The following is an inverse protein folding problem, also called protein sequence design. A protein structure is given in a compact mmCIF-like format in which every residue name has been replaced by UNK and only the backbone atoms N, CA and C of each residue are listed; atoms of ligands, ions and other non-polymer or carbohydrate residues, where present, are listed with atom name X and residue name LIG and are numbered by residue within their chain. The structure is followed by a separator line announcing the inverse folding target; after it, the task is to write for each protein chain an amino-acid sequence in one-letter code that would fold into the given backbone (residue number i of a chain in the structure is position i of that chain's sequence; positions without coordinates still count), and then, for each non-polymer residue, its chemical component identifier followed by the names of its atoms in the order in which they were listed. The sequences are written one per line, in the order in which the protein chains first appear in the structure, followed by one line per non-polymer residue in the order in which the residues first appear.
data_IF_599009648859
#
_entry.id   IF_599009648859
#
_cell.length_a   1.000
_cell.length_b   1.000
_cell.length_c   1.000
_cell.angle_alpha   90.00
_cell.angle_beta   90.00
_cell.angle_gamma   90.00
#
_symmetry.space_group_name_H-M   'P 1'
#
loop_
_entity.id
_entity.type
_entity.pdbx_description
1 polymer ?
#
# COMPACT_ATOMS: atom_id res chain seq x y z
N UNK A 1 -3.10 21.16 -7.30
CA UNK A 1 -4.18 20.40 -6.76
C UNK A 1 -3.30 21.01 -4.99
N UNK A 2 -4.06 21.19 -4.33
CA UNK A 2 -2.99 21.60 -2.99
C UNK A 2 -3.17 20.09 -1.91
N UNK A 3 -1.88 20.52 -1.89
CA UNK A 3 -0.80 19.54 -1.03
C UNK A 3 -1.70 19.35 0.59
N UNK A 4 -1.81 20.51 1.15
CA UNK A 4 -2.46 20.61 2.26
C UNK A 4 -3.46 20.13 2.42
N UNK A 5 -4.32 20.13 1.35
CA UNK A 5 -6.30 19.64 1.13
C UNK A 5 -5.93 17.73 1.28
N UNK A 6 -4.72 17.08 0.50
CA UNK A 6 -4.31 16.55 0.13
C UNK A 6 -4.30 15.71 1.70
N UNK A 7 -2.77 16.30 2.55
CA UNK A 7 -2.33 15.46 3.64
C UNK A 7 -3.41 16.00 4.65
N UNK A 8 -4.39 16.57 5.03
CA UNK A 8 -5.48 16.76 5.81
C UNK A 8 -6.03 15.64 5.21
N UNK A 9 -6.66 15.27 4.07
CA UNK A 9 -7.79 14.27 4.11
C UNK A 9 -7.05 12.97 4.29
N UNK A 10 -5.95 12.19 4.04
CA UNK A 10 -4.79 11.16 4.31
C UNK A 10 -4.75 11.21 5.81
N UNK A 11 -4.56 12.57 6.32
CA UNK A 11 -4.68 12.15 7.99
C UNK A 11 -5.89 11.15 8.53
N UNK A 12 -7.35 12.10 7.79
CA UNK A 12 -8.49 11.85 8.55
C UNK A 12 -8.70 10.30 7.88
N UNK A 13 -8.05 9.63 7.45
CA UNK A 13 -8.23 8.23 6.22
C UNK A 13 -9.16 8.51 5.15
N UNK A 14 -9.80 9.38 4.55
CA UNK A 14 -10.02 9.55 3.07
C UNK A 14 -9.30 8.42 2.47
N UNK A 15 -10.20 7.38 2.28
CA UNK A 15 -9.56 6.15 0.91
C UNK A 15 -9.37 6.66 -0.38
N UNK A 16 -9.95 7.86 -0.45
CA UNK A 16 -10.49 8.42 -2.46
C UNK A 16 -8.66 9.22 -2.07
N UNK A 17 -8.24 10.38 -0.99
CA UNK A 17 -7.23 10.91 -1.10
C UNK A 17 -5.69 9.75 -1.00
N UNK A 18 -6.08 9.20 -0.06
CA UNK A 18 -5.15 7.78 0.38
C UNK A 18 -4.62 7.27 -1.32
N UNK A 19 -5.04 6.64 -1.70
CA UNK A 19 -5.33 6.07 -3.57
C UNK A 19 -4.57 7.26 -4.34
N UNK A 20 -5.20 8.67 -3.82
CA UNK A 20 -4.16 9.37 -4.96
C UNK A 20 -2.81 10.08 -4.10
N UNK A 21 -2.94 10.19 -3.28
CA UNK A 21 -1.29 10.54 -2.42
C UNK A 21 -0.27 9.36 -2.72
N UNK A 22 -0.78 7.92 -3.46
CA UNK A 22 0.03 6.70 -3.51
C UNK A 22 0.10 7.07 -4.69
N UNK A 23 -0.93 7.37 -5.74
CA UNK A 23 -0.66 7.71 -7.27
C UNK A 23 0.15 8.88 -7.22
N UNK A 24 0.31 9.79 -6.70
CA UNK A 24 1.15 10.90 -6.69
C UNK A 24 2.64 10.23 -6.34
N UNK A 25 2.78 9.70 -5.22
CA UNK A 25 4.43 9.47 -5.16
C UNK A 25 4.99 8.35 -5.86
N UNK A 26 3.83 7.54 -6.33
CA UNK A 26 4.30 6.96 -7.83
C UNK A 26 5.15 7.41 -9.15
N UNK A 27 4.75 9.06 -8.99
CA UNK A 27 4.83 9.40 -10.13
C UNK A 27 5.86 9.96 -9.91
N UNK A 28 6.81 10.36 -8.91
CA UNK A 28 7.93 11.12 -8.86
C UNK A 28 8.16 12.40 -8.82
N UNK A 29 7.34 13.26 -9.16
CA UNK A 29 7.43 14.65 -8.89
C UNK A 29 7.58 15.72 -8.12
N UNK A 30 8.08 17.08 -8.05
CA UNK A 30 8.22 17.58 -7.18
C UNK A 30 7.38 17.37 -6.06
N UNK A 31 5.48 17.80 -6.57
CA UNK A 31 4.53 17.48 -5.72
C UNK A 31 4.59 16.24 -4.56
N UNK A 32 5.44 15.24 -5.07
CA UNK A 32 5.48 13.95 -4.34
C UNK A 32 6.73 14.25 -3.41
N UNK A 33 7.67 15.07 -3.35
CA UNK A 33 8.68 15.50 -2.39
C UNK A 33 7.97 15.87 -1.20
N UNK A 34 7.26 16.84 -1.67
CA UNK A 34 6.55 18.28 -1.05
C UNK A 34 5.59 17.23 0.04
N UNK A 35 4.70 16.70 -0.70
CA UNK A 35 3.82 15.64 0.45
C UNK A 35 4.06 14.96 1.01
N UNK A 36 5.36 13.94 0.68
CA UNK A 36 6.04 13.16 1.56
C UNK A 36 6.43 13.75 3.14
N UNK A 37 7.10 14.94 2.97
CA UNK A 37 7.41 15.61 3.99
C UNK A 37 6.64 15.82 4.66
N UNK A 38 5.41 16.38 4.58
CA UNK A 38 4.18 16.48 5.20
C UNK A 38 3.49 15.48 5.85
N UNK A 39 3.42 14.31 5.45
CA UNK A 39 3.22 13.01 5.73
C UNK A 39 4.12 12.41 6.59
N UNK A 40 5.62 12.65 6.39
CA UNK A 40 6.09 11.94 7.49
C UNK A 40 5.95 12.43 8.87
N UNK A 41 5.71 13.44 9.04
CA UNK A 41 5.13 13.86 10.62
C UNK A 41 4.41 13.06 11.71
N UNK A 42 3.51 12.44 10.63
CA UNK A 42 2.52 11.22 11.06
C UNK A 42 3.07 9.57 10.42
N UNK A 43 4.33 9.43 10.30
CA UNK A 43 4.73 7.96 10.33
C UNK A 43 5.66 7.54 11.29
N UNK A 44 5.37 6.73 11.33
CA UNK A 44 6.47 5.80 12.32
C UNK A 44 5.77 4.75 13.29
N UNK A 45 4.27 4.63 12.76
CA UNK A 45 3.49 4.13 14.15
C UNK A 45 3.03 2.69 13.37
N UNK A 46 2.98 2.64 12.46
CA UNK A 46 2.60 1.32 11.76
C UNK A 46 3.67 0.53 12.02
N UNK A 47 3.24 -1.04 11.71
CA UNK A 47 3.98 -2.16 11.79
C UNK A 47 4.17 -2.91 10.69
N UNK A 48 5.34 -3.10 9.68
CA UNK A 48 5.59 -3.14 8.40
C UNK A 48 5.93 -4.57 8.60
N UNK A 49 5.54 -5.38 7.48
CA UNK A 49 5.12 -7.20 7.12
C UNK A 49 5.89 -7.46 5.88
N UNK A 50 7.00 -8.11 5.76
CA UNK A 50 7.31 -8.44 4.75
C UNK A 50 6.91 -10.10 4.26
N UNK A 51 6.18 -10.47 3.30
CA UNK A 51 5.58 -11.76 2.84
C UNK A 51 6.02 -11.95 1.81
N UNK A 52 7.17 -12.91 1.40
CA UNK A 52 7.77 -13.33 -0.44
C UNK A 52 7.93 -15.06 -0.02
N UNK A 53 8.32 -15.39 -1.02
CA UNK A 53 8.46 -16.94 -1.60
C UNK A 53 7.94 -17.34 -2.89
N UNK A 54 7.92 -18.43 -3.68
CA UNK A 54 7.70 -18.94 -4.49
C UNK A 54 6.31 -18.66 -5.18
N UNK A 55 5.97 -18.23 -6.25
CA UNK A 55 4.62 -18.73 -6.77
C UNK A 55 3.82 -20.04 -6.25
N UNK A 56 2.37 -20.25 -5.56
CA UNK A 56 1.74 -21.29 -5.05
C UNK A 56 1.78 -21.27 -3.61
N UNK A 57 3.13 -20.69 -3.32
CA UNK A 57 3.39 -21.14 -1.78
C UNK A 57 2.33 -20.63 -0.23
N UNK A 58 1.16 -19.75 -0.88
CA UNK A 58 0.23 -19.79 -0.43
C UNK A 58 0.08 -18.42 0.44
N UNK A 59 1.33 -17.33 -0.31
CA UNK A 59 1.51 -16.07 0.13
C UNK A 59 0.22 -15.09 0.53
N UNK A 60 -0.65 -14.99 -0.46
CA UNK A 60 -2.24 -14.42 -0.98
C UNK A 60 -3.12 -14.57 0.56
N UNK A 61 -3.04 -16.42 0.75
CA UNK A 61 -3.44 -16.99 1.49
C UNK A 61 -3.15 -16.20 3.26
N UNK A 62 -2.15 -16.47 3.14
CA UNK A 62 -1.41 -15.90 4.81
C UNK A 62 -1.84 -14.49 4.82
N UNK A 63 -1.45 -13.66 3.46
CA UNK A 63 -2.35 -12.00 3.55
C UNK A 63 -3.62 -12.13 4.55
N UNK A 64 -4.46 -12.67 3.70
CA UNK A 64 -5.94 -12.74 3.83
C UNK A 64 -5.90 -13.11 5.09
N UNK A 65 -5.51 -14.30 5.98
CA UNK A 65 -5.84 -14.86 7.12
C UNK A 65 -4.89 -13.72 8.30
N UNK A 66 -3.94 -13.10 7.39
CA UNK A 66 -3.35 -12.40 9.12
C UNK A 66 -4.27 -10.88 8.62
N UNK A 67 -4.43 -10.49 7.62
CA UNK A 67 -5.43 -9.31 7.65
C UNK A 67 -7.31 -9.67 8.18
N UNK A 68 -7.92 -10.40 8.49
CA UNK A 68 -8.84 -11.02 8.78
C UNK A 68 -8.31 -10.85 10.35
N UNK A 69 -7.25 -11.70 10.71
CA UNK A 69 -7.37 -11.57 12.21
C UNK A 69 -6.88 -10.35 12.80
N UNK A 70 -5.97 -9.41 11.94
CA UNK A 70 -6.24 -8.15 12.75
C UNK A 70 -7.36 -7.40 12.45
N UNK A 71 -8.03 -7.63 11.68
CA UNK A 71 -9.58 -6.73 11.46
C UNK A 71 -10.41 -7.40 12.86
N UNK A 72 -10.61 -8.35 13.27
CA UNK A 72 -10.81 -8.97 14.45
C UNK A 72 -10.46 -8.38 15.34
N UNK A 73 -9.33 -7.90 15.44
CA UNK A 73 -9.00 -6.92 16.71
C UNK A 73 -9.22 -5.57 16.59
N UNK A 74 -10.05 -5.03 16.10
CA UNK A 74 -10.10 -3.79 15.02
C UNK A 74 -9.09 -2.93 14.96
N UNK A 75 -8.32 -3.41 14.34
CA UNK A 75 -6.88 -2.60 13.45
C UNK A 75 -6.95 -2.69 12.26
N UNK A 76 -6.81 -1.75 11.61
CA UNK A 76 -6.62 -1.35 10.29
C UNK A 76 -5.68 -1.66 9.13
N UNK A 77 -5.46 -2.21 8.25
CA UNK A 77 -4.63 -2.87 7.56
C UNK A 77 -4.46 -2.89 6.30
N UNK A 78 -3.21 -2.01 5.97
CA UNK A 78 -2.82 -2.02 4.47
C UNK A 78 -2.22 -3.35 3.61
N UNK A 79 -2.49 -3.18 2.70
CA UNK A 79 -1.63 -4.14 1.78
C UNK A 79 -1.37 -3.95 0.48
N UNK A 80 -0.04 -4.35 0.42
CA UNK A 80 0.71 -3.70 -0.93
C UNK A 80 1.29 -4.44 -1.26
N UNK A 81 0.51 -5.76 -2.72
CA UNK A 81 0.88 -6.43 -3.38
C UNK A 81 1.72 -6.24 -4.35
N UNK A 82 2.83 -6.40 -4.42
CA UNK A 82 4.22 -6.17 -5.42
C UNK A 82 4.52 -6.80 -6.27
N UNK A 83 4.00 -6.78 -7.61
CA UNK A 83 3.68 -7.33 -8.72
C UNK A 83 5.19 -7.59 -9.72
N UNK A 84 5.54 -8.43 -10.66
CA UNK A 84 6.50 -8.10 -11.40
C UNK A 84 5.44 -6.99 -12.79
N UNK A 85 6.49 -6.56 -13.16
CA UNK A 85 6.40 -5.16 -14.37
C UNK A 85 5.24 -5.92 -15.41
N UNK A 86 4.21 -5.20 -15.56
CA UNK A 86 3.97 -6.01 -17.20
C UNK A 86 4.93 -5.36 -18.28
N UNK A 87 4.93 -6.08 -19.02
CA UNK A 87 5.83 -5.82 -20.11
C UNK A 87 4.72 -5.09 -21.52
N UNK A 88 3.72 -5.01 -21.14
CA UNK A 88 2.86 -4.03 -22.09
C UNK A 88 2.64 -2.98 -21.60
N UNK A 89 2.33 -2.73 -20.16
CA UNK A 89 1.60 -1.85 -19.54
C UNK A 89 2.27 -0.66 -18.55
N UNK A 90 3.59 -1.70 -18.58
CA UNK A 90 4.90 -0.84 -17.53
C UNK A 90 3.76 -1.32 -15.49
N UNK A 91 2.78 -1.10 -15.35
CA UNK A 91 1.77 -1.28 -13.94
C UNK A 91 2.22 -2.79 -13.86
N UNK A 92 1.35 -2.77 -12.86
CA UNK A 92 1.49 -4.51 -11.89
C UNK A 92 0.07 -5.29 -12.58
N UNK A 93 0.71 -6.65 -12.58
CA UNK A 93 0.32 -7.45 -12.85
C UNK A 93 -1.53 -7.57 -12.10
N UNK A 94 -2.41 -7.25 -12.13
CA UNK A 94 -3.55 -7.55 -11.09
C UNK A 94 -3.94 -8.87 -10.65
N UNK A 95 -3.13 -9.68 -10.80
CA UNK A 95 -3.92 -11.14 -10.32
C UNK A 95 -3.69 -10.94 -9.05
N UNK A 96 -2.75 -10.59 -8.25
CA UNK A 96 -3.16 -10.40 -6.56
C UNK A 96 -4.11 -10.15 -6.24
N UNK A 97 -4.86 -8.96 -6.97
CA UNK A 97 -5.89 -8.28 -5.95
C UNK A 97 -7.49 -9.09 -6.47
N UNK A 98 -7.55 -9.85 -7.53
CA UNK A 98 -8.42 -10.49 -7.57
C UNK A 98 -8.51 -11.85 -6.85
N UNK A 99 -7.59 -12.53 -5.75
CA UNK A 99 -7.21 -13.04 -5.24
C UNK A 99 -7.71 -12.96 -3.43
N UNK A 100 -7.99 -11.38 -3.28
CA UNK A 100 -8.51 -10.63 -2.61
C UNK A 100 -9.34 -10.14 -2.09
N UNK A 101 -10.44 -10.28 -3.25
CA UNK A 101 -12.01 -10.28 -3.35
C UNK A 101 -12.78 -10.27 -1.77
N UNK A 102 -12.97 -11.39 -1.15
CA UNK A 102 -13.22 -11.62 -0.37
C UNK A 102 -12.97 -10.49 1.25
N UNK A 103 -11.64 -9.43 1.17
CA UNK A 103 -11.08 -9.06 2.70
C UNK A 103 -11.67 -7.60 1.87
N UNK A 104 -11.78 -7.22 0.44
CA UNK A 104 -11.74 -6.03 -0.48
C UNK A 104 -13.25 -4.98 -0.04
N UNK A 105 -14.07 -5.46 0.49
CA UNK A 105 -15.20 -4.95 0.72
C UNK A 105 -14.91 -4.29 2.40
N UNK A 106 -13.91 -4.69 2.89
CA UNK A 106 -13.76 -4.38 4.45
C UNK A 106 -13.07 -3.14 4.52
N UNK A 107 -13.97 -2.27 5.39
CA UNK A 107 -13.60 -0.57 5.33
C UNK A 107 -12.52 -0.21 6.31
N UNK A 108 -11.76 -1.35 6.90
CA UNK A 108 -10.58 -0.92 7.46
C UNK A 108 -9.72 -1.74 6.41
N UNK A 109 -9.55 -1.86 5.84
CA UNK A 109 -8.68 -2.59 5.00
C UNK A 109 -8.43 -1.72 3.33
N UNK A 110 -7.17 -1.93 3.25
CA UNK A 110 -6.99 -0.64 2.14
C UNK A 110 -5.77 -1.75 1.25
N UNK A 111 -6.21 -2.12 -0.13
CA UNK A 111 -5.26 -2.48 -0.95
C UNK A 111 -5.31 -1.72 -2.29
N UNK A 112 -3.78 -2.15 -2.19
CA UNK A 112 -2.78 -1.74 -3.46
C UNK A 112 -1.85 -2.48 -4.43
N UNK A 113 -2.25 -2.33 -5.77
CA UNK A 113 -1.55 -3.27 -6.03
C UNK A 113 -0.02 -2.39 -6.77
N UNK A 114 1.62 -3.11 -6.62
CA UNK A 114 2.17 -1.69 -7.38
C UNK A 114 3.08 -3.17 -8.07
N UNK A 115 4.01 -2.19 -8.97
CA UNK A 115 4.93 -2.95 -9.80
C UNK A 115 6.09 -2.76 -9.36
N UNK A 116 7.66 -3.97 -9.58
CA UNK A 116 8.40 -3.72 -9.11
C UNK A 116 9.55 -2.96 -9.86
N UNK A 117 8.93 -2.22 -10.80
CA UNK A 117 9.52 -1.41 -11.95
C UNK A 117 11.07 -2.11 -12.12
N UNK A 118 11.70 -3.22 -12.09
CA UNK A 118 12.80 -3.33 -12.78
C UNK A 118 13.50 -3.29 -11.35
N UNK A 119 12.98 -3.40 -10.06
CA UNK A 119 13.78 -3.35 -9.02
C UNK A 119 14.38 -4.42 -8.45
N UNK A 120 15.95 -4.67 -8.51
CA UNK A 120 16.59 -6.00 -7.78
C UNK A 120 16.17 -5.98 -6.46
N UNK A 121 15.35 -7.02 -5.94
CA UNK A 121 14.70 -6.74 -4.33
C UNK A 121 13.54 -7.31 -4.01
N UNK A 122 12.74 -6.72 -5.21
CA UNK A 122 11.10 -7.44 -5.00
C UNK A 122 10.41 -6.26 -4.35
N UNK A 123 10.87 -5.00 -4.12
CA UNK A 123 10.12 -3.93 -3.37
C UNK A 123 11.03 -2.76 -4.14
N UNK A 124 9.99 -1.53 -4.44
CA UNK A 124 10.94 -0.53 -5.28
C UNK A 124 10.47 0.40 -3.66
N UNK A 125 11.81 1.68 -4.08
CA UNK A 125 11.53 2.73 -3.28
C UNK A 125 10.10 3.59 -3.19
N UNK A 126 9.06 3.21 -4.20
CA UNK A 126 7.88 3.32 -4.01
C UNK A 126 6.88 2.76 -3.19
N UNK A 127 7.14 1.34 -3.37
CA UNK A 127 6.28 0.81 -2.37
C UNK A 127 6.81 1.16 -1.05
N UNK A 128 7.66 1.80 -0.38
CA UNK A 128 8.06 2.21 0.84
C UNK A 128 7.31 3.72 0.99
N UNK A 129 7.68 4.43 -0.25
CA UNK A 129 6.69 5.73 -0.24
C UNK A 129 5.43 5.97 -0.14
N UNK A 130 4.73 4.42 -0.84
CA UNK A 130 3.29 3.55 -0.90
C UNK A 130 2.72 3.71 0.90
N UNK A 131 3.78 3.00 1.58
CA UNK A 131 3.11 2.66 2.88
C UNK A 131 3.56 3.85 3.93
N UNK A 132 4.52 4.57 3.87
CA UNK A 132 4.61 5.97 4.65
C UNK A 132 3.06 6.58 4.72
N UNK A 133 2.41 6.68 3.31
CA UNK A 133 1.13 7.41 3.00
C UNK A 133 -0.17 6.25 3.97
N UNK A 134 -0.08 4.76 4.10
CA UNK A 134 -1.23 4.50 5.06
C UNK A 134 -0.09 4.32 6.36
N UNK A 135 0.73 4.75 6.84
CA UNK A 135 0.81 4.93 8.06
C UNK A 135 0.38 6.24 8.60
N UNK A 136 0.70 7.28 7.49
CA UNK A 136 0.02 8.38 7.80
C UNK A 136 -1.56 8.98 8.15
N UNK A 137 -1.95 7.72 7.30
CA UNK A 137 -3.77 7.55 6.95
C UNK A 137 -4.43 6.49 8.41
N UNK A 138 -2.87 6.75 9.42
CA UNK A 138 -3.66 5.64 10.55
C UNK A 138 -3.67 4.35 10.87
N UNK A 139 -3.31 3.33 9.40
CA UNK A 139 -2.93 1.90 9.10
C UNK A 139 -1.98 1.55 10.50
N UNK A 140 -2.69 0.25 10.95
CA UNK A 140 -1.79 0.11 12.23
C UNK A 140 -1.11 -1.07 11.36
N UNK A 141 -1.04 -2.19 11.04
CA UNK A 141 -0.48 -2.72 10.02
C UNK A 141 0.11 -2.48 8.56
N UNK A 142 0.75 -2.96 8.20
CA UNK A 142 1.20 -2.18 6.50
C UNK A 142 1.81 -3.82 6.23
N UNK A 143 1.08 -4.69 5.29
CA UNK A 143 1.65 -6.04 4.97
C UNK A 143 1.97 -5.67 3.06
N UNK A 144 3.30 -6.01 3.08
CA UNK A 144 3.93 -6.20 1.76
C UNK A 144 3.71 -7.54 1.38
N UNK A 145 3.73 -8.39 -0.05
CA UNK A 145 3.56 -9.51 -0.52
C UNK A 145 4.50 -9.27 -1.95
N UNK A 146 5.09 -10.59 -2.28
CA UNK A 146 5.45 -10.35 -3.06
C UNK A 146 6.11 -11.46 -4.05
#
# INVERSE_FOLDING_TARGET
MNVNEIVEKVFNNDKRYVSRAISIVESNNSVSTELLKELHKKTGRAYRIGITGPPGAGKSTLTNYLAKFYRKENKKVGIIAVDPTSPFTGGALLGDRVRMTDIGNDQGIFIRSMATRGSLGGLSKKTIDAADVLDAAGYDYIIFET
#
